data_IF_882836142035
#
_entry.id   IF_882836142035
#
_cell.length_a   1.000
_cell.length_b   1.000
_cell.length_c   1.000
_cell.angle_alpha   90.00
_cell.angle_beta   90.00
_cell.angle_gamma   90.00
#
_symmetry.space_group_name_H-M   'P 1'
#
loop_
_entity.id
_entity.type
_entity.pdbx_description
1 polymer ?
#
# COMPACT_ATOMS: atom_id res chain seq x y z
N UNK A 1 -4.08 -5.43 -1.95
CA UNK A 1 -3.28 -4.13 -1.56
C UNK A 1 -2.42 -3.79 -0.22
N UNK A 2 -3.34 -4.29 0.93
CA UNK A 2 -2.49 -3.69 2.10
C UNK A 2 -0.83 -4.34 2.02
N UNK A 3 0.15 -5.49 1.51
CA UNK A 3 1.15 -5.57 1.69
C UNK A 3 2.22 -4.78 1.05
N UNK A 4 1.45 -3.82 0.08
CA UNK A 4 2.84 -3.25 -0.93
C UNK A 4 3.28 -2.12 0.71
N UNK A 5 2.26 -1.53 1.47
CA UNK A 5 2.58 -0.07 2.51
C UNK A 5 3.82 -1.01 3.85
N UNK A 6 3.54 -1.64 3.77
CA UNK A 6 4.79 -2.54 4.23
C UNK A 6 6.42 -2.30 4.03
N UNK A 7 6.19 -1.69 2.51
CA UNK A 7 7.33 -1.00 1.75
C UNK A 7 7.34 -0.03 2.25
N UNK A 8 6.71 0.60 2.70
CA UNK A 8 6.30 2.38 3.28
C UNK A 8 6.34 2.76 4.14
N UNK A 9 7.13 3.62 4.45
CA UNK A 9 6.32 4.86 6.37
C UNK A 9 5.56 4.34 6.66
N UNK A 10 4.49 4.10 5.81
CA UNK A 10 3.04 4.13 6.77
C UNK A 10 2.82 3.09 7.58
N UNK A 11 1.77 3.99 8.39
CA UNK A 11 1.26 2.76 9.53
C UNK A 11 -0.06 2.22 8.61
N UNK A 12 -0.32 1.00 8.83
CA UNK A 12 -1.35 0.11 8.03
C UNK A 12 -2.42 -0.33 9.27
N UNK A 13 -2.27 0.28 10.38
CA UNK A 13 -3.40 -0.22 11.64
C UNK A 13 -2.77 -1.48 12.32
N UNK A 14 -1.55 -1.61 12.08
CA UNK A 14 -0.90 -2.78 13.29
C UNK A 14 -0.40 -1.82 14.51
N UNK A 15 -1.13 -2.54 15.49
CA UNK A 15 -1.79 -2.00 16.60
C UNK A 15 -2.93 -1.23 17.27
N UNK A 16 -3.96 -1.74 15.84
CA UNK A 16 -5.04 -1.15 16.17
C UNK A 16 -6.20 -2.24 16.09
N UNK A 17 -7.19 -2.12 16.25
CA UNK A 17 -8.50 -3.03 15.95
C UNK A 17 -8.54 -3.16 14.33
N UNK A 18 -7.92 -2.16 13.58
CA UNK A 18 -8.44 -2.17 11.93
C UNK A 18 -6.88 -2.73 11.24
N UNK A 19 -6.23 -3.33 11.62
CA UNK A 19 -5.31 -3.94 10.54
C UNK A 19 -5.29 -3.96 9.43
N UNK A 20 -4.86 -3.56 8.55
CA UNK A 20 -5.12 -3.44 6.96
C UNK A 20 -5.79 -2.83 6.20
N UNK A 21 -6.90 -1.75 7.12
CA UNK A 21 -8.24 -1.42 7.03
C UNK A 21 -8.18 0.11 6.87
N UNK A 22 -7.01 0.45 7.45
CA UNK A 22 -6.02 2.01 7.77
C UNK A 22 -5.04 2.21 7.43
N UNK A 23 -4.49 3.57 6.75
CA UNK A 23 -3.84 3.74 6.46
C UNK A 23 -3.08 5.09 6.73
N UNK A 24 -2.03 5.81 7.28
CA UNK A 24 -1.80 6.63 7.90
C UNK A 24 0.18 6.89 8.77
N UNK A 25 0.34 7.83 8.61
CA UNK A 25 1.23 8.74 9.13
C UNK A 25 1.16 10.13 9.80
N UNK A 26 2.16 10.06 11.19
CA UNK A 26 1.98 11.46 11.94
C UNK A 26 2.59 12.65 11.15
N UNK A 27 3.05 12.68 9.83
CA UNK A 27 4.08 13.74 9.30
C UNK A 27 2.94 13.86 7.70
N UNK A 28 1.46 12.91 7.77
CA UNK A 28 0.61 13.44 6.88
C UNK A 28 -0.22 14.39 7.29
N UNK A 29 -0.46 15.60 6.67
CA UNK A 29 -1.19 16.42 7.26
C UNK A 29 -2.92 16.88 6.53
N UNK A 30 -3.78 16.58 7.21
CA UNK A 30 -5.01 17.58 6.29
C UNK A 30 -6.07 15.93 5.81
N UNK A 31 -5.73 14.58 6.59
CA UNK A 31 -6.42 13.50 6.03
C UNK A 31 -7.51 13.51 7.00
N UNK A 32 -8.56 12.92 6.66
CA UNK A 32 -9.97 12.46 7.38
C UNK A 32 -10.22 11.98 7.94
N UNK A 33 -9.04 11.26 8.27
CA UNK A 33 -9.28 9.97 9.49
C UNK A 33 -7.86 9.96 10.47
N UNK A 34 -8.08 9.75 11.22
CA UNK A 34 -6.71 9.40 12.26
C UNK A 34 -6.95 8.13 13.53
N UNK A 35 -6.26 7.54 13.12
CA UNK A 35 -5.66 6.48 14.50
C UNK A 35 -4.04 6.39 15.66
N UNK A 36 -4.22 5.92 16.27
CA UNK A 36 -3.07 5.60 17.20
C UNK A 36 -2.38 4.19 17.20
N UNK A 37 -1.45 3.87 16.57
CA UNK A 37 -0.91 2.34 17.40
C UNK A 37 -0.41 2.45 18.51
N UNK A 38 -0.92 1.20 18.85
CA UNK A 38 -0.64 0.92 20.48
C UNK A 38 -0.37 -0.60 20.53
N UNK A 39 0.98 -1.05 21.60
CA UNK A 39 0.84 -2.69 21.65
C UNK A 39 -0.52 -3.35 22.30
N UNK A 40 -0.74 -4.24 21.85
CA UNK A 40 -1.87 -5.38 21.87
C UNK A 40 -1.32 -6.55 22.15
N UNK A 41 -1.03 -6.94 23.89
CA UNK A 41 -0.84 -8.17 23.44
C UNK A 41 -1.25 -9.43 23.33
N UNK A 42 -0.72 -9.88 22.23
CA UNK A 42 -1.14 -11.19 21.85
C UNK A 42 -1.41 -11.32 20.40
N UNK A 43 -1.80 -9.46 19.74
CA UNK A 43 -1.85 -9.07 18.79
C UNK A 43 -0.78 -8.08 17.64
N UNK A 44 -0.17 -7.69 18.17
CA UNK A 44 0.42 -6.65 18.03
C UNK A 44 2.04 -6.30 18.98
N UNK A 45 2.44 -6.93 19.01
CA UNK A 45 4.10 -6.18 19.77
C UNK A 45 5.13 -5.38 19.14
N UNK A 46 5.33 -4.09 19.43
CA UNK A 46 6.15 -3.14 18.74
C UNK A 46 5.72 -2.77 17.08
N UNK A 47 4.20 -2.34 17.50
CA UNK A 47 3.60 -1.68 16.27
C UNK A 47 4.34 -0.87 15.02
N UNK A 48 4.38 -0.32 14.38
CA UNK A 48 4.81 0.75 13.46
C UNK A 48 4.10 2.04 13.95
N UNK A 49 5.02 2.60 13.96
CA UNK A 49 4.52 4.24 14.51
C UNK A 49 3.73 4.08 16.03
N UNK A 50 4.26 3.11 17.10
CA UNK A 50 3.93 3.06 18.30
C UNK A 50 3.63 4.42 18.88
N UNK A 51 2.60 4.51 19.53
CA UNK A 51 2.09 5.94 20.21
C UNK A 51 1.83 7.30 19.63
N UNK A 52 2.25 7.46 18.30
CA UNK A 52 2.33 8.14 17.28
C UNK A 52 0.59 8.33 16.73
N UNK A 53 -0.08 9.91 16.66
CA UNK A 53 -1.11 9.83 15.91
C UNK A 53 -0.66 9.82 14.65
N UNK A 54 -1.26 9.10 14.01
CA UNK A 54 -1.24 9.01 12.76
C UNK A 54 -2.66 9.69 11.92
N UNK A 55 -1.95 10.45 10.97
CA UNK A 55 -3.56 10.58 10.38
C UNK A 55 -3.60 10.19 8.90
N UNK A 56 -4.38 9.66 8.22
CA UNK A 56 -4.85 9.34 6.78
C UNK A 56 -6.23 8.73 6.38
N UNK A 57 -6.12 7.50 6.18
CA UNK A 57 -7.59 7.22 5.21
C UNK A 57 -7.98 6.04 6.06
N UNK A 58 -9.34 5.91 5.99
CA UNK A 58 -9.96 4.65 6.76
C UNK A 58 -10.62 4.03 5.12
N UNK A 59 -10.58 2.63 5.21
CA UNK A 59 -10.43 2.00 4.06
C UNK A 59 -11.92 0.88 4.53
N UNK A 60 -11.97 0.26 5.41
CA UNK A 60 -13.25 -0.16 6.56
C UNK A 60 -14.20 0.00 5.49
N UNK A 61 -15.26 0.70 4.98
CA UNK A 61 -16.40 1.08 4.24
C UNK A 61 -15.96 1.09 2.59
N UNK A 62 -14.47 0.71 2.33
CA UNK A 62 -14.43 1.36 0.87
C UNK A 62 -15.07 0.19 -0.01
N UNK A 63 -15.77 0.00 -1.00
CA UNK A 63 -16.37 -1.03 -2.31
C UNK A 63 -14.59 -1.14 -2.63
N UNK A 64 -14.26 -2.86 -2.32
CA UNK A 64 -12.89 -3.83 -3.04
C UNK A 64 -13.42 -4.11 -4.09
N UNK A 65 -12.81 -3.52 -5.42
CA UNK A 65 -12.61 -3.92 -6.93
C UNK A 65 -11.79 -5.26 -6.76
N UNK A 66 -12.47 -5.87 -8.03
CA UNK A 66 -12.05 -7.06 -8.11
C UNK A 66 -10.09 -6.95 -9.15
N UNK A 67 -9.65 -5.86 -8.84
CA UNK A 67 -8.05 -5.67 -9.48
C UNK A 67 -7.57 -4.80 -7.91
N UNK A 68 -6.24 -5.08 -8.01
CA UNK A 68 -5.33 -3.99 -6.92
C UNK A 68 -5.11 -2.91 -7.54
N UNK A 69 -5.83 -2.06 -6.41
CA UNK A 69 -6.04 -0.34 -6.93
C UNK A 69 -4.91 0.57 -6.04
N UNK A 70 -4.22 1.08 -7.22
CA UNK A 70 -3.01 2.08 -7.15
C UNK A 70 -3.35 3.42 -6.60
N UNK A 71 -4.67 3.68 -6.92
CA UNK A 71 -4.89 5.35 -6.44
C UNK A 71 -4.12 5.53 -5.70
N UNK A 72 -4.29 4.89 -3.72
CA UNK A 72 -3.98 4.67 -2.38
C UNK A 72 -2.64 4.78 -2.43
N UNK A 73 -1.81 4.32 -3.04
CA UNK A 73 -0.54 4.23 -2.73
C UNK A 73 -0.14 5.18 -3.31
N UNK A 74 -0.54 5.97 -4.24
CA UNK A 74 -0.27 7.34 -5.53
C UNK A 74 -0.65 8.29 -4.56
N UNK A 75 -2.17 8.55 -4.05
CA UNK A 75 -2.34 9.36 -3.50
C UNK A 75 -1.95 9.66 -2.08
N UNK A 76 -1.07 8.55 -0.98
CA UNK A 76 -0.33 8.49 0.12
C UNK A 76 0.90 9.22 -0.57
N UNK A 77 1.37 8.38 -1.24
CA UNK A 77 3.06 9.09 -1.92
C UNK A 77 2.72 10.52 -1.83
N UNK A 78 1.92 11.33 -3.00
CA UNK A 78 1.77 12.34 -3.54
C UNK A 78 1.30 13.20 -2.28
N UNK A 79 0.59 12.94 -0.76
CA UNK A 79 0.37 13.45 0.46
C UNK A 79 1.44 13.69 1.09
N UNK A 80 2.58 12.09 1.09
CA UNK A 80 3.70 12.85 1.67
C UNK A 80 4.46 13.59 2.30
N UNK A 81 5.13 14.67 2.99
CA UNK A 81 6.12 15.76 2.73
C UNK A 81 7.30 15.16 2.30
N UNK A 82 8.01 14.07 2.48
CA UNK A 82 8.94 13.59 2.46
C UNK A 82 9.00 12.73 1.11
N UNK A 83 9.47 12.95 0.01
CA UNK A 83 8.93 11.68 -0.73
C UNK A 83 10.43 11.15 -1.13
N UNK A 84 11.87 10.66 -0.69
CA UNK A 84 12.81 10.37 -0.62
C UNK A 84 12.30 8.85 0.33
N UNK A 85 11.97 9.41 1.38
CA UNK A 85 11.61 8.62 2.58
C UNK A 85 10.54 8.03 2.37
N UNK A 86 9.87 8.23 1.54
CA UNK A 86 8.36 7.51 1.47
C UNK A 86 8.27 5.47 0.95
N UNK A 87 8.88 5.81 0.19
CA UNK A 87 9.27 3.89 0.06
C UNK A 87 10.93 3.61 0.77
N UNK A 88 10.84 2.37 1.68
CA UNK A 88 11.64 1.44 2.27
C UNK A 88 12.50 0.80 1.51
N UNK A 89 13.52 0.49 2.05
CA UNK A 89 14.69 -0.15 0.53
C UNK A 89 13.44 -1.58 0.53
N UNK A 90 13.20 -2.19 1.53
CA UNK A 90 12.27 -3.40 1.48
C UNK A 90 11.51 -3.20 0.05
N UNK A 91 10.35 -2.29 -0.28
CA UNK A 91 9.35 -1.85 -1.39
C UNK A 91 9.53 -2.47 -2.79
N UNK A 92 10.55 -3.00 -3.06
CA UNK A 92 10.71 -3.67 -4.77
C UNK A 92 10.87 -4.66 -4.09
N UNK A 93 11.24 -5.38 -3.13
CA UNK A 93 11.01 -6.93 -2.76
C UNK A 93 9.44 -7.33 -3.04
N UNK A 94 8.66 -6.32 -2.04
CA UNK A 94 7.01 -7.05 -2.03
C UNK A 94 6.72 -6.49 -3.29
N UNK A 95 7.03 -5.39 -4.04
CA UNK A 95 6.24 -4.99 -5.27
C UNK A 95 6.89 -5.81 -6.50
N UNK A 96 7.89 -6.60 -6.31
CA UNK A 96 8.60 -7.42 -6.95
C UNK A 96 9.66 -7.03 -8.27
N UNK A 97 9.41 -5.34 -8.01
CA UNK A 97 11.19 -4.92 -8.32
C UNK A 97 10.82 -3.08 -8.23
N UNK A 98 11.65 -2.64 -7.84
CA UNK A 98 12.19 -1.51 -8.09
C UNK A 98 11.03 -0.40 -8.56
N UNK A 99 10.58 -0.89 -9.91
CA UNK A 99 9.88 -0.60 -11.25
C UNK A 99 8.78 0.53 -10.76
N UNK A 100 7.96 -0.46 -9.83
CA UNK A 100 6.85 0.31 -9.68
C UNK A 100 6.82 1.97 -8.38
N UNK A 101 8.03 2.09 -8.08
CA UNK A 101 8.27 2.99 -7.04
C UNK A 101 9.20 4.23 -7.36
N UNK A 102 9.62 3.79 -9.24
CA UNK A 102 10.50 4.66 -10.00
C UNK A 102 9.10 5.47 -10.79
N UNK A 103 8.28 4.72 -10.94
CA UNK A 103 7.12 5.22 -11.94
C UNK A 103 6.02 6.06 -11.13
N UNK A 104 5.69 5.99 -9.84
CA UNK A 104 5.29 6.61 -8.69
C UNK A 104 5.97 8.10 -8.35
N UNK A 105 7.09 7.85 -8.42
CA UNK A 105 8.43 9.35 -8.50
C UNK A 105 8.39 10.03 -9.76
N UNK A 106 7.95 9.38 -10.61
CA UNK A 106 7.84 10.17 -12.22
C UNK A 106 6.26 10.15 -12.09
N UNK A 107 5.53 10.61 -11.32
CA UNK A 107 4.45 11.02 -11.15
C UNK A 107 3.58 10.30 -12.49
N UNK A 108 3.68 9.03 -12.91
CA UNK A 108 2.93 8.42 -13.96
C UNK A 108 1.51 8.03 -12.71
N UNK A 109 0.16 7.95 -13.89
CA UNK A 109 -1.05 7.89 -13.30
C UNK A 109 -1.11 6.44 -13.30
N UNK A 110 -2.15 5.90 -12.60
CA UNK A 110 -2.60 4.61 -12.23
C UNK A 110 -2.90 3.79 -13.55
N UNK A 111 -3.32 4.04 -14.79
CA UNK A 111 -3.53 3.53 -16.19
C UNK A 111 -2.26 3.53 -16.89
N UNK A 112 -1.13 4.06 -16.80
CA UNK A 112 -0.40 4.52 -17.70
C UNK A 112 1.01 3.36 -16.61
N UNK A 113 1.44 2.98 -15.44
CA UNK A 113 1.73 1.68 -14.46
C UNK A 113 0.95 0.74 -15.17
N UNK A 114 -0.33 0.40 -15.53
CA UNK A 114 -0.99 -0.77 -15.38
C UNK A 114 -0.65 -1.18 -16.69
N UNK A 115 -0.51 -0.05 -17.90
CA UNK A 115 -0.03 -0.53 -19.36
C UNK A 115 1.35 -0.98 -19.44
N UNK A 116 2.04 -0.67 -18.76
CA UNK A 116 3.19 -1.46 -18.62
C UNK A 116 3.37 -2.77 -17.97
N UNK A 117 2.58 -3.11 -17.45
CA UNK A 117 2.08 -4.56 -16.65
C UNK A 117 1.57 -5.48 -17.84
N UNK A 118 0.87 -4.97 -19.23
CA UNK A 118 0.42 -5.87 -19.47
C UNK A 118 0.44 -6.67 -20.44
N UNK A 119 1.89 -6.54 -21.23
CA UNK A 119 2.56 -7.73 -21.51
C UNK A 119 2.43 -8.79 -20.66
N UNK A 120 3.18 -8.97 -19.68
CA UNK A 120 3.43 -10.28 -19.06
C UNK A 120 2.32 -10.48 -18.02
N UNK A 121 1.44 -9.53 -17.68
CA UNK A 121 0.39 -10.33 -17.31
C UNK A 121 -0.58 -10.94 -18.58
N UNK A 122 -0.43 -10.75 -20.04
CA UNK A 122 -0.87 -11.70 -21.07
C UNK A 122 -0.14 -12.94 -20.97
N UNK A 123 1.39 -12.97 -20.80
CA UNK A 123 2.24 -13.95 -20.98
C UNK A 123 2.04 -14.64 -19.95
N UNK A 124 1.57 -14.07 -18.74
CA UNK A 124 1.07 -15.46 -17.53
C UNK A 124 -0.27 -15.66 -17.47
N UNK A 125 -1.20 -15.12 -18.60
CA UNK A 125 -2.51 -15.78 -18.72
C UNK A 125 -2.62 -16.87 -19.57
N UNK A 126 -1.67 -16.95 -20.52
CA UNK A 126 -1.54 -17.86 -21.08
C UNK A 126 -0.99 -19.30 -20.65
N UNK A 127 -0.11 -18.86 -19.68
CA UNK A 127 1.15 -19.75 -19.15
C UNK A 127 0.09 -20.58 -18.17
N UNK A 128 -0.48 -19.85 -17.82
CA UNK A 128 -1.34 -20.37 -16.08
C UNK A 128 -2.63 -21.39 -16.46
N UNK A 129 -3.35 -21.12 -17.61
CA UNK A 129 -3.95 -22.03 -18.54
C UNK A 129 -3.92 -23.75 -18.48
N UNK A 130 -2.31 -24.02 -18.17
CA UNK A 130 -1.80 -25.00 -18.24
C UNK A 130 -2.41 -25.73 -16.86
N UNK A 131 -2.70 -25.08 -15.93
CA UNK A 131 -2.17 -25.13 -14.29
C UNK A 131 -4.02 -24.98 -13.65
N UNK A 132 -5.42 -24.76 -14.36
CA UNK A 132 -6.20 -24.21 -13.92
C UNK A 132 -7.01 -25.55 -13.49
N UNK A 133 -7.60 -25.34 -12.16
CA UNK A 133 -8.45 -26.83 -11.99
C UNK A 133 -10.21 -26.31 -12.01
N UNK A 134 -10.01 -25.18 -12.57
CA UNK A 134 -11.54 -24.37 -12.02
C UNK A 134 -11.82 -23.76 -13.22
N UNK A 135 -12.96 -23.18 -13.69
CA UNK A 135 -13.27 -22.51 -14.88
C UNK A 135 -13.54 -20.74 -14.35
#
# INVERSE_FOLDING_TARGET
MPSFFEGTVLSLGRGTQMPFQVLGHPDLKNQPFSFTPIDIPGMAVDPPLEGKLCHGLDLRTVKVEKRVNLSYLIRMYQAFPDKDKFFMEQFGRWAGSNMLAKQIRDNMTENEIRATWQEDLEKYKLMRKKYLLYE
#
